data_IF_175347643052
#
_entry.id   IF_175347643052
#
_cell.length_a   1.000
_cell.length_b   1.000
_cell.length_c   1.000
_cell.angle_alpha   90.00
_cell.angle_beta   90.00
_cell.angle_gamma   90.00
#
_symmetry.space_group_name_H-M   'P 1'
#
loop_
_entity.id
_entity.type
_entity.pdbx_description
1 polymer ?
#
# COMPACT_ATOMS: atom_id res chain seq x y z
N UNK A 1 -15.60 -7.41 -10.62
CA UNK A 1 -14.30 -7.59 -11.38
C UNK A 1 -13.49 -6.25 -10.99
N UNK A 2 -12.27 -6.12 -10.56
CA UNK A 2 -11.53 -4.78 -10.23
C UNK A 2 -10.20 -4.93 -11.27
N UNK A 3 -11.28 -3.87 -12.22
CA UNK A 3 -10.16 -3.53 -13.49
C UNK A 3 -9.15 -2.40 -13.18
N UNK A 4 -7.85 -2.68 -12.56
CA UNK A 4 -6.59 -1.18 -12.35
C UNK A 4 -5.54 -1.39 -13.45
N UNK A 5 -5.82 -0.74 -14.92
CA UNK A 5 -4.54 -1.48 -15.35
C UNK A 5 -3.02 -0.60 -15.35
N UNK A 6 -2.24 -1.84 -15.36
CA UNK A 6 -1.19 -1.23 -14.92
C UNK A 6 0.12 -1.84 -16.18
N UNK A 7 0.63 -1.80 -17.05
CA UNK A 7 1.70 -2.22 -17.92
C UNK A 7 3.01 -2.66 -17.03
N UNK A 8 3.16 -2.36 -15.79
CA UNK A 8 4.09 -2.54 -15.28
C UNK A 8 4.26 -3.50 -14.10
N UNK A 9 2.87 -4.32 -14.36
CA UNK A 9 2.43 -5.43 -13.56
C UNK A 9 2.69 -6.67 -14.25
N UNK A 10 3.48 -6.09 -16.00
CA UNK A 10 3.63 -7.24 -16.96
C UNK A 10 4.69 -8.35 -16.34
N UNK A 11 5.63 -7.99 -15.77
CA UNK A 11 6.66 -8.70 -15.54
C UNK A 11 6.35 -9.90 -14.39
N UNK A 12 5.29 -10.08 -14.42
CA UNK A 12 4.70 -10.89 -13.15
C UNK A 12 3.52 -11.51 -13.45
N UNK A 13 3.64 -13.04 -13.49
CA UNK A 13 2.75 -14.12 -14.27
C UNK A 13 1.41 -13.73 -14.01
N UNK A 14 0.21 -14.36 -15.18
CA UNK A 14 -0.59 -14.18 -14.83
C UNK A 14 -1.32 -15.29 -14.02
N UNK A 15 -2.11 -15.35 -12.70
CA UNK A 15 -2.23 -16.13 -11.72
C UNK A 15 -1.37 -16.02 -10.29
N UNK A 16 0.12 -15.14 -10.52
CA UNK A 16 0.46 -15.47 -9.65
C UNK A 16 0.21 -14.71 -8.33
N UNK A 17 0.44 -14.60 -7.04
CA UNK A 17 0.25 -14.42 -5.96
C UNK A 17 1.16 -13.57 -5.31
N UNK A 18 1.31 -12.41 -5.20
CA UNK A 18 2.09 -11.43 -4.62
C UNK A 18 1.46 -10.81 -3.09
N UNK A 19 2.99 -10.16 -2.48
CA UNK A 19 2.92 -9.72 -1.22
C UNK A 19 2.88 -7.68 -2.05
N UNK A 20 1.83 -7.04 -1.67
CA UNK A 20 1.70 -5.53 -2.27
C UNK A 20 2.38 -5.30 -1.28
N UNK A 21 3.08 -3.99 -1.86
CA UNK A 21 2.74 -2.59 -0.38
C UNK A 21 2.38 -1.41 -1.02
N UNK A 22 1.51 -0.91 -0.64
CA UNK A 22 1.20 0.45 -1.62
C UNK A 22 0.76 1.51 0.22
N UNK A 23 1.01 2.37 -0.21
CA UNK A 23 0.39 4.03 0.29
C UNK A 23 -1.16 4.43 0.17
N UNK A 24 -1.81 4.53 1.41
CA UNK A 24 -3.88 4.82 0.93
C UNK A 24 -3.05 6.54 0.83
N UNK A 25 -3.79 6.71 -0.49
CA UNK A 25 -4.07 8.13 -0.37
C UNK A 25 -5.52 8.87 0.04
N UNK A 26 -6.72 8.09 -0.67
CA UNK A 26 -8.18 9.26 0.01
C UNK A 26 -8.91 7.97 -0.61
N UNK A 27 -10.06 7.78 -0.57
CA UNK A 27 -11.32 7.01 -0.73
C UNK A 27 -11.60 7.50 -1.90
N UNK A 28 -12.35 6.54 -2.98
CA UNK A 28 -13.01 6.73 -4.10
C UNK A 28 -14.21 6.22 -4.30
N UNK A 29 -15.38 6.69 -4.00
CA UNK A 29 -16.84 6.03 -3.87
C UNK A 29 -16.57 4.39 -2.99
N UNK A 30 -16.46 3.48 -4.11
CA UNK A 30 -16.31 1.98 -3.19
C UNK A 30 -14.62 1.33 -3.33
N UNK A 31 -13.66 2.35 -3.58
CA UNK A 31 -12.43 2.26 -4.28
C UNK A 31 -11.45 2.84 -3.11
N UNK A 32 -10.56 2.58 -2.92
CA UNK A 32 -9.48 3.13 -2.05
C UNK A 32 -8.45 3.58 -2.98
N UNK A 33 -8.18 4.83 -3.16
CA UNK A 33 -6.60 5.18 -4.08
C UNK A 33 -5.24 5.34 -3.33
N UNK A 34 -4.41 4.40 -3.81
CA UNK A 34 -3.29 4.49 -3.22
C UNK A 34 -2.13 4.46 -4.52
N UNK A 35 -1.38 4.75 -3.33
CA UNK A 35 -0.20 5.56 -4.62
C UNK A 35 1.30 4.44 -3.73
N UNK A 36 2.72 4.20 -4.88
CA UNK A 36 3.25 3.95 -4.61
C UNK A 36 3.58 2.35 -3.96
N UNK A 37 3.01 1.81 -5.45
CA UNK A 37 2.83 0.28 -5.13
C UNK A 37 4.13 -0.55 -5.31
N UNK A 38 4.60 -1.44 -4.39
CA UNK A 38 5.53 -1.83 -4.61
C UNK A 38 5.23 -3.50 -4.37
N UNK A 39 5.98 -4.52 -4.67
CA UNK A 39 5.39 -5.86 -4.80
C UNK A 39 6.60 -6.75 -4.27
N UNK A 40 6.37 -7.78 -3.55
CA UNK A 40 7.40 -8.33 -3.02
C UNK A 40 8.24 -7.93 -1.83
N UNK A 41 7.88 -6.74 -1.41
CA UNK A 41 9.09 -5.86 -0.95
C UNK A 41 10.08 -5.19 -1.65
N UNK A 42 10.26 -5.35 -3.14
CA UNK A 42 11.13 -4.43 -3.85
C UNK A 42 11.49 -3.40 -3.20
N UNK A 43 11.76 -2.86 -3.71
CA UNK A 43 12.36 -1.12 -3.24
C UNK A 43 11.85 -0.10 -4.19
N UNK A 44 11.23 -0.86 -5.56
CA UNK A 44 11.04 -0.63 -7.16
C UNK A 44 9.69 0.04 -6.66
N UNK A 45 9.17 1.37 -6.46
CA UNK A 45 7.70 1.39 -7.21
C UNK A 45 7.22 1.11 -8.58
N UNK A 46 6.22 0.29 -8.74
CA UNK A 46 6.03 -0.67 -10.08
C UNK A 46 4.43 0.18 -10.04
N UNK A 47 3.84 0.76 -9.51
CA UNK A 47 2.62 1.27 -9.80
C UNK A 47 2.59 2.92 -8.81
N UNK A 48 2.85 3.74 -9.55
CA UNK A 48 2.61 5.24 -9.50
C UNK A 48 1.33 5.34 -7.70
N UNK A 49 0.22 5.13 -9.19
CA UNK A 49 -1.10 5.17 -8.52
C UNK A 49 -1.70 3.86 -8.88
N UNK A 50 -2.91 3.40 -8.39
CA UNK A 50 -3.45 2.21 -8.31
C UNK A 50 -5.27 2.42 -7.61
N UNK A 51 -6.54 2.15 -7.90
CA UNK A 51 -7.50 2.18 -7.54
C UNK A 51 -8.02 1.15 -6.87
N UNK A 52 -7.61 0.11 -5.73
CA UNK A 52 -8.13 -0.72 -5.10
C UNK A 52 -9.53 -0.78 -4.71
N UNK A 53 -10.69 -2.11 -5.28
CA UNK A 53 -12.23 -1.64 -3.97
C UNK A 53 -11.81 -2.05 -2.82
N UNK A 54 -12.49 -1.20 -2.14
CA UNK A 54 -12.27 -1.13 -0.35
C UNK A 54 -13.13 -2.98 -0.27
N UNK A 55 -12.25 -3.76 -0.24
CA UNK A 55 -12.74 -4.88 0.30
C UNK A 55 -12.92 -5.28 1.88
N UNK A 56 -13.91 -5.45 2.33
CA UNK A 56 -13.53 -6.00 3.87
C UNK A 56 -12.48 -5.85 4.37
N UNK A 57 -11.04 -6.55 4.45
CA UNK A 57 -9.84 -6.28 4.70
C UNK A 57 -9.46 -4.78 4.89
N UNK A 58 -9.84 -4.07 3.48
CA UNK A 58 -9.29 -2.40 3.52
C UNK A 58 -9.96 -2.00 4.51
N UNK A 59 -11.64 -2.01 5.17
CA UNK A 59 -12.43 -1.22 5.51
C UNK A 59 -12.24 -1.55 7.15
N UNK A 60 -11.55 -2.81 7.61
CA UNK A 60 -11.58 -3.11 8.65
C UNK A 60 -10.04 -2.65 9.43
N UNK A 61 -9.04 -1.90 8.28
CA UNK A 61 -7.65 -1.65 8.84
C UNK A 61 -8.40 0.25 9.51
N UNK A 62 -9.21 0.57 9.14
CA UNK A 62 -9.55 2.27 8.88
C UNK A 62 -8.43 3.20 8.64
N UNK A 63 -8.39 2.84 6.89
CA UNK A 63 -7.37 3.87 6.73
C UNK A 63 -7.31 5.09 6.67
N UNK A 64 -6.34 5.67 7.16
CA UNK A 64 -6.17 7.44 6.73
C UNK A 64 -4.88 7.49 5.74
N UNK A 65 -5.20 9.08 5.16
CA UNK A 65 -4.21 9.32 4.06
C UNK A 65 -2.73 9.29 4.90
N UNK A 66 -2.09 8.88 3.56
CA UNK A 66 -0.47 8.62 4.04
C UNK A 66 -0.40 7.22 4.98
N UNK A 67 -1.33 6.46 5.13
CA UNK A 67 -1.09 5.21 5.66
C UNK A 67 -0.36 4.18 4.66
N UNK A 68 0.66 3.10 5.25
CA UNK A 68 1.57 2.62 4.47
C UNK A 68 0.68 0.94 4.60
N UNK A 69 0.17 0.20 3.90
CA UNK A 69 -0.65 -1.49 4.34
C UNK A 69 0.08 -2.56 3.35
N UNK A 70 0.10 -3.73 3.63
CA UNK A 70 0.55 -4.46 2.86
C UNK A 70 -1.04 -5.16 2.37
N UNK A 71 -0.78 -6.40 1.61
CA UNK A 71 -1.84 -7.10 1.39
C UNK A 71 -1.25 -7.98 0.43
N UNK A 72 -2.13 -9.37 0.35
CA UNK A 72 -1.88 -10.35 -0.53
C UNK A 72 -3.07 -10.04 -1.54
N UNK A 73 -1.86 -10.23 -2.64
CA UNK A 73 -3.01 -10.13 -4.26
C UNK A 73 -2.78 -11.05 -4.92
N UNK A 74 -3.41 -11.62 -6.02
CA UNK A 74 -3.13 -11.73 -7.74
C UNK A 74 -3.11 -10.50 -8.81
N UNK A 75 -1.95 -11.04 -9.28
CA UNK A 75 -1.61 -9.95 -10.91
C UNK A 75 -2.90 -10.91 -11.31
N UNK A 76 -3.86 -10.36 -12.49
CA UNK A 76 -4.50 -11.29 -13.42
C UNK A 76 -4.48 -10.46 -14.72
N UNK A 77 -4.30 -11.35 -15.89
CA UNK A 77 -4.20 -10.31 -17.77
C UNK A 77 -5.14 -10.38 -17.77
N UNK A 78 -6.44 -9.35 -18.41
CA UNK A 78 -7.45 -9.40 -18.68
C UNK A 78 -7.58 -9.58 -20.28
N UNK A 79 -8.34 -9.79 -21.12
CA UNK A 79 -8.48 -10.51 -22.54
C UNK A 79 -8.19 -9.19 -23.33
N UNK A 80 -7.44 -8.02 -22.62
CA UNK A 80 -7.00 -6.74 -23.11
C UNK A 80 -5.73 -6.50 -23.55
N UNK A 81 -4.83 -7.75 -22.91
CA UNK A 81 -3.60 -7.40 -22.25
C UNK A 81 -3.38 -6.72 -21.29
N UNK A 82 -4.09 -6.03 -20.66
CA UNK A 82 -4.35 -5.34 -19.30
C UNK A 82 -4.05 -6.31 -18.12
N UNK A 83 -2.93 -5.40 -17.17
CA UNK A 83 -2.83 -6.42 -16.05
C UNK A 83 -3.73 -6.02 -15.00
N UNK A 84 -3.85 -6.59 -13.84
CA UNK A 84 -4.62 -5.80 -13.06
C UNK A 84 -4.41 -6.93 -11.33
N UNK A 85 -4.67 -5.99 -10.05
CA UNK A 85 -4.99 -7.07 -9.03
C UNK A 85 -5.90 -7.33 -8.29
N UNK A 86 -6.41 -8.27 -8.40
CA UNK A 86 -7.57 -9.18 -8.35
C UNK A 86 -7.50 -9.57 -6.60
N UNK A 87 -8.23 -9.73 -6.13
CA UNK A 87 -8.42 -10.79 -4.40
C UNK A 87 -7.61 -10.52 -3.44
N UNK A 88 -7.59 -8.81 -3.73
CA UNK A 88 -6.60 -8.33 -2.06
C UNK A 88 -7.49 -8.82 -0.99
N UNK A 89 -6.15 -9.54 0.14
CA UNK A 89 -6.77 -10.62 0.65
C UNK A 89 -5.41 -10.74 1.87
N UNK A 90 -5.77 -10.50 3.20
CA UNK A 90 -4.92 -10.38 4.31
C UNK A 90 -4.29 -9.44 4.44
N UNK A 91 -5.07 -7.94 4.32
CA UNK A 91 -4.04 -6.35 4.34
C UNK A 91 -4.09 -6.47 5.92
N UNK A 92 -3.02 -5.63 5.78
CA UNK A 92 -2.30 -5.10 6.85
C UNK A 92 -1.82 -3.99 7.42
N UNK A 93 -1.71 -2.65 8.32
CA UNK A 93 -1.66 -1.57 8.24
C UNK A 93 -0.12 -1.93 8.87
N UNK A 94 0.69 -1.41 7.85
CA UNK A 94 2.16 -1.61 8.70
C UNK A 94 3.14 -0.49 8.68
N UNK A 95 2.66 0.87 8.92
CA UNK A 95 2.59 1.90 8.79
C UNK A 95 1.78 2.59 8.89
N UNK A 96 1.50 3.71 9.84
CA UNK A 96 0.50 4.67 9.80
C UNK A 96 1.13 6.14 9.35
N UNK A 97 0.25 7.18 8.59
CA UNK A 97 0.33 8.20 7.85
C UNK A 97 0.98 8.92 9.36
N UNK A 98 2.31 9.67 8.99
CA UNK A 98 3.46 9.88 9.43
C UNK A 98 2.19 11.20 9.90
N UNK A 99 1.69 11.79 11.27
CA UNK A 99 1.43 12.91 11.63
C UNK A 99 2.39 13.83 11.54
N UNK A 100 2.61 14.68 10.20
CA UNK A 100 2.88 15.81 10.31
C UNK A 100 2.59 17.00 10.83
N UNK A 101 2.28 16.58 12.28
CA UNK A 101 2.27 18.08 13.25
C UNK A 101 3.26 17.08 14.37
N UNK A 102 4.13 16.71 14.21
CA UNK A 102 5.66 16.85 14.84
C UNK A 102 6.49 18.33 14.75
N UNK A 103 5.52 19.67 15.06
CA UNK A 103 6.30 20.58 15.45
C UNK A 103 7.46 20.01 16.68
N UNK A 104 8.66 20.04 15.96
CA UNK A 104 9.82 20.16 16.72
C UNK A 104 9.46 20.61 18.34
N UNK A 105 9.86 19.21 18.83
CA UNK A 105 10.36 19.36 20.53
C UNK A 105 11.90 18.89 20.05
N UNK A 106 12.86 19.52 19.73
CA UNK A 106 14.15 19.73 20.06
C UNK A 106 13.98 20.07 21.56
N UNK A 107 14.15 19.65 22.34
CA UNK A 107 14.30 19.38 24.04
C UNK A 107 16.10 18.68 23.78
N UNK A 108 17.20 20.08 23.35
CA UNK A 108 18.22 20.00 23.89
C UNK A 108 17.98 19.98 25.48
N UNK A 109 18.29 19.55 26.34
CA UNK A 109 19.13 19.25 27.91
C UNK A 109 19.24 17.35 27.84
N UNK A 110 20.37 17.16 27.56
CA UNK A 110 21.53 16.67 28.94
C UNK A 110 21.10 15.55 29.45
N UNK A 111 22.50 14.92 30.37
CA UNK A 111 22.17 14.04 30.85
C UNK A 111 22.50 12.64 30.82
N UNK A 112 23.40 11.81 30.24
CA UNK A 112 24.33 11.25 31.02
C UNK A 112 24.25 10.68 32.36
N UNK A 113 24.15 9.88 32.48
CA UNK A 113 23.83 9.01 33.62
C UNK A 113 23.07 7.83 34.15
N UNK A 114 23.50 6.69 34.21
CA UNK A 114 24.80 6.46 35.14
C UNK A 114 24.32 4.54 34.89
N UNK A 115 26.29 3.86 34.69
CA UNK A 115 25.99 2.94 34.91
C UNK A 115 27.78 2.22 35.57
N UNK A 116 28.17 2.55 37.19
CA UNK A 116 29.99 1.97 37.35
C UNK A 116 30.76 2.10 37.25
#
# INVERSE_FOLDING_TARGET
>A
MIDIYNESLAKYADGDRHIFTAKFLRPDDRKGIFTELTVDNEDNVVVKQIALHMTKAFKDLNLEEGDVIQFEGIVKKNTRDEYTVEHPTRAEKISSADNSDSKIHVMGNDWDWFEK
#
